data_IF_948255356631
#
_entry.id   IF_948255356631
#
_cell.length_a   1.000
_cell.length_b   1.000
_cell.length_c   1.000
_cell.angle_alpha   90.00
_cell.angle_beta   90.00
_cell.angle_gamma   90.00
#
_symmetry.space_group_name_H-M   'P 1'
#
loop_
_entity.id
_entity.type
_entity.pdbx_description
1 polymer ?
#
# COMPACT_ATOMS: atom_id res chain seq x y z
N UNK A 1 19.18 0.09 -0.31
CA UNK A 1 18.51 0.52 -1.50
C UNK A 1 18.36 2.39 -1.34
N UNK A 2 19.48 2.56 -2.01
CA UNK A 2 19.43 3.66 -2.87
C UNK A 2 18.75 4.48 -3.75
N UNK A 3 17.40 3.80 -3.73
CA UNK A 3 16.51 3.83 -4.77
C UNK A 3 15.90 5.50 -5.42
N UNK A 4 16.20 6.44 -6.20
CA UNK A 4 16.01 7.45 -6.57
C UNK A 4 14.25 7.55 -6.59
N UNK A 5 14.19 8.34 -5.26
CA UNK A 5 12.34 8.22 -4.96
C UNK A 5 12.54 9.48 -5.74
N UNK A 6 12.53 9.86 -7.11
CA UNK A 6 12.17 11.13 -7.33
C UNK A 6 10.60 11.70 -7.42
N UNK A 7 10.27 12.50 -7.92
CA UNK A 7 9.07 13.22 -7.39
C UNK A 7 7.91 12.71 -8.94
N UNK A 8 8.54 12.62 -9.80
CA UNK A 8 8.14 11.48 -10.95
C UNK A 8 7.59 10.39 -10.87
N UNK A 9 8.85 9.46 -9.93
CA UNK A 9 8.12 8.39 -9.33
C UNK A 9 6.73 8.15 -8.24
N UNK A 10 7.17 8.93 -7.77
CA UNK A 10 6.21 9.01 -6.51
C UNK A 10 4.58 9.47 -7.09
N UNK A 11 4.72 10.28 -8.46
CA UNK A 11 3.56 10.91 -9.02
C UNK A 11 2.70 9.81 -9.84
N UNK A 12 3.72 8.88 -10.62
CA UNK A 12 2.99 7.72 -11.55
C UNK A 12 2.57 7.10 -10.58
N UNK A 13 2.89 6.91 -9.27
CA UNK A 13 2.66 5.78 -8.09
C UNK A 13 1.11 5.97 -7.19
N UNK A 14 1.48 7.39 -7.01
CA UNK A 14 0.27 7.83 -6.68
C UNK A 14 -1.05 7.92 -8.17
N UNK A 15 -0.82 7.94 -8.75
CA UNK A 15 -1.75 8.16 -9.42
C UNK A 15 -2.38 6.86 -10.41
N UNK A 16 -1.41 5.64 -10.51
CA UNK A 16 -1.17 4.28 -10.33
C UNK A 16 -2.11 3.56 -9.35
N UNK A 17 -1.93 3.78 -8.00
CA UNK A 17 -2.82 3.38 -6.77
C UNK A 17 -3.98 3.75 -6.66
N UNK A 18 -3.99 5.14 -6.65
CA UNK A 18 -5.87 5.52 -6.75
C UNK A 18 -6.56 5.25 -8.14
N UNK A 19 -5.94 5.55 -9.18
CA UNK A 19 -6.70 4.72 -10.20
C UNK A 19 -6.95 2.98 -9.93
N UNK A 20 -6.56 2.22 -9.31
CA UNK A 20 -6.44 0.82 -8.86
C UNK A 20 -7.50 0.89 -7.67
N UNK A 21 -7.18 1.88 -7.09
CA UNK A 21 -8.62 1.65 -5.92
C UNK A 21 -9.73 2.51 -6.33
N UNK A 22 -10.11 3.44 -7.03
CA UNK A 22 -10.85 3.81 -7.60
C UNK A 22 -12.07 2.58 -8.22
N UNK A 23 -11.17 2.53 -9.51
CA UNK A 23 -11.87 0.90 -10.21
C UNK A 23 -12.08 -0.47 -9.25
N UNK A 24 -11.20 -0.78 -8.38
CA UNK A 24 -12.01 -1.85 -7.30
C UNK A 24 -12.95 -1.28 -6.66
N UNK A 25 -12.77 -0.56 -6.23
CA UNK A 25 -14.70 0.13 -5.80
C UNK A 25 -15.53 0.72 -6.67
N UNK A 26 -15.16 0.17 -7.67
CA UNK A 26 -16.64 0.51 -8.28
C UNK A 26 -17.83 -0.66 -8.69
N UNK A 27 -17.06 -1.56 -7.96
CA UNK A 27 -18.11 -3.11 -7.81
C UNK A 27 -18.67 -3.03 -6.62
N UNK A 28 -19.88 -3.12 -6.32
CA UNK A 28 -20.73 -2.63 -5.12
C UNK A 28 -20.30 -3.97 -3.71
N UNK A 29 -19.99 -5.17 -4.49
CA UNK A 29 -19.29 -6.45 -3.48
C UNK A 29 -17.74 -5.67 -2.63
N UNK A 30 -17.19 -5.17 -3.69
CA UNK A 30 -15.64 -5.37 -3.76
C UNK A 30 -16.12 -3.46 -2.43
N UNK A 31 -16.62 -2.55 -2.97
CA UNK A 31 -16.83 -1.58 -2.42
C UNK A 31 -16.96 -1.74 -0.51
N UNK A 32 -18.20 -2.79 -0.42
CA UNK A 32 -18.57 -3.07 0.89
C UNK A 32 -17.45 -4.31 1.77
N UNK A 33 -16.74 -4.90 1.01
CA UNK A 33 -15.85 -5.64 1.61
C UNK A 33 -14.30 -4.28 1.77
N UNK A 34 -14.57 -3.50 1.17
CA UNK A 34 -13.41 -2.21 1.73
C UNK A 34 -13.86 -1.58 2.47
N UNK A 35 -15.38 -1.23 2.82
CA UNK A 35 -16.18 -0.17 3.90
C UNK A 35 -15.81 -1.48 5.40
N UNK A 36 -16.24 -2.49 5.13
CA UNK A 36 -16.46 -3.47 6.39
C UNK A 36 -14.93 -3.25 7.26
N UNK A 37 -13.34 -3.51 6.98
CA UNK A 37 -12.74 -3.11 7.54
C UNK A 37 -12.26 -1.63 8.15
N UNK A 38 -12.53 -0.76 7.13
CA UNK A 38 -12.86 0.49 8.00
C UNK A 38 -13.51 0.72 9.29
N UNK A 39 -14.61 0.24 9.36
CA UNK A 39 -15.57 0.29 10.14
C UNK A 39 -15.00 -0.21 11.44
N UNK A 40 -14.90 -1.49 10.95
CA UNK A 40 -14.10 -2.26 12.11
C UNK A 40 -13.26 -2.18 12.77
N UNK A 41 -12.21 -1.58 12.09
CA UNK A 41 -10.81 -0.76 12.87
C UNK A 41 -11.06 0.67 13.24
N UNK A 42 -11.63 1.20 12.53
CA UNK A 42 -11.57 2.92 12.79
C UNK A 42 -13.16 3.15 13.48
N UNK A 43 -13.93 2.75 13.07
CA UNK A 43 -15.19 2.89 13.25
C UNK A 43 -15.31 4.10 12.62
N UNK A 44 -15.26 4.36 11.11
CA UNK A 44 -15.40 5.33 10.23
C UNK A 44 -15.21 4.87 8.64
N UNK A 45 -16.52 4.05 8.19
CA UNK A 45 -17.12 3.95 7.16
C UNK A 45 -16.79 4.60 5.72
N UNK A 46 -16.82 5.85 6.21
CA UNK A 46 -16.68 6.72 5.39
C UNK A 46 -15.16 7.36 4.85
N UNK A 47 -14.54 6.60 5.33
CA UNK A 47 -12.76 6.81 5.24
C UNK A 47 -12.77 6.02 3.47
N UNK A 48 -13.33 5.47 3.09
CA UNK A 48 -13.24 4.85 1.50
C UNK A 48 -13.22 6.11 0.68
N UNK A 49 -13.71 7.20 0.82
CA UNK A 49 -14.56 8.72 0.28
C UNK A 49 -13.10 9.35 0.65
N UNK A 50 -12.41 9.18 1.60
CA UNK A 50 -11.58 10.24 1.66
C UNK A 50 -10.12 9.82 1.72
N UNK A 51 -10.07 8.10 0.97
CA UNK A 51 -8.94 7.56 0.69
C UNK A 51 -7.70 8.18 -0.66
N UNK A 52 -8.49 8.47 -1.36
CA UNK A 52 -7.94 9.17 -2.98
C UNK A 52 -7.36 10.80 -2.53
N UNK A 53 -7.63 11.27 -1.61
CA UNK A 53 -7.36 12.59 -1.17
C UNK A 53 -6.08 12.67 -0.35
N UNK A 54 -6.34 11.42 0.88
CA UNK A 54 -4.82 11.17 1.43
C UNK A 54 -4.10 10.33 0.93
N UNK A 55 -4.28 9.24 -0.41
CA UNK A 55 -3.18 8.95 -1.64
C UNK A 55 -2.64 9.86 -2.16
N UNK A 56 -3.07 11.25 -2.15
CA UNK A 56 -2.46 12.35 -3.49
C UNK A 56 -1.76 13.25 -2.15
N UNK A 57 -2.02 12.93 -1.29
CA UNK A 57 -1.09 14.07 0.16
C UNK A 57 0.17 13.15 0.54
N UNK A 58 0.31 11.91 0.44
CA UNK A 58 1.68 11.36 0.41
C UNK A 58 2.99 11.21 0.15
N UNK A 59 3.97 11.81 0.83
CA UNK A 59 5.16 12.94 0.31
C UNK A 59 6.39 11.89 -0.27
N UNK A 60 6.97 11.87 -0.19
CA UNK A 60 8.53 11.27 -0.78
C UNK A 60 9.24 11.15 0.54
N UNK A 61 9.16 11.91 1.75
CA UNK A 61 9.39 11.98 2.94
C UNK A 61 8.86 10.77 3.76
N UNK A 62 7.26 11.14 3.89
CA UNK A 62 6.55 9.28 4.22
C UNK A 62 6.78 8.55 3.65
N UNK A 63 7.13 8.58 2.20
CA UNK A 63 7.41 6.81 1.65
C UNK A 63 9.42 6.14 2.38
N UNK A 64 10.19 7.56 2.44
CA UNK A 64 11.30 7.57 3.23
C UNK A 64 11.25 6.63 4.34
N UNK A 65 10.17 7.83 4.96
CA UNK A 65 10.09 7.37 6.74
C UNK A 65 9.61 5.92 7.25
N UNK A 66 8.61 6.05 6.35
CA UNK A 66 7.59 4.12 6.21
C UNK A 66 8.76 3.14 5.94
N UNK A 67 9.10 3.48 4.89
CA UNK A 67 10.55 2.12 4.63
C UNK A 67 11.30 2.31 5.65
N UNK A 68 11.95 2.84 5.86
CA UNK A 68 13.20 3.56 7.24
C UNK A 68 12.30 2.78 8.34
N UNK A 69 11.82 2.88 8.73
CA UNK A 69 10.92 2.27 10.07
C UNK A 69 10.44 0.97 9.84
N UNK A 70 10.40 0.05 8.54
CA UNK A 70 9.56 -1.26 8.46
C UNK A 70 10.22 -2.01 8.05
N UNK A 71 11.34 -1.38 6.81
CA UNK A 71 12.16 -2.56 6.41
C UNK A 71 13.74 -2.48 6.23
N UNK A 72 13.69 -2.53 7.96
CA UNK A 72 15.04 -2.79 8.85
C UNK A 72 15.74 -3.78 8.34
N UNK A 73 16.95 -4.63 8.13
CA UNK A 73 17.35 -5.72 7.61
C UNK A 73 17.02 -6.48 8.93
N UNK A 74 17.13 -6.23 10.02
CA UNK A 74 17.01 -7.03 11.50
C UNK A 74 15.65 -7.20 11.44
N UNK A 75 14.83 -6.54 10.80
CA UNK A 75 13.33 -6.95 10.96
C UNK A 75 12.58 -7.78 9.55
N UNK A 76 13.53 -8.76 8.78
CA UNK A 76 13.76 -9.13 7.56
C UNK A 76 13.58 -10.65 7.74
N UNK A 77 12.44 -11.23 7.37
CA UNK A 77 12.33 -12.55 7.34
C UNK A 77 12.13 -13.33 5.98
N UNK A 78 13.17 -14.63 5.88
CA UNK A 78 13.11 -15.02 4.20
C UNK A 78 12.78 -16.72 4.36
N UNK A 79 11.43 -17.03 3.58
CA UNK A 79 11.10 -18.34 3.42
C UNK A 79 11.87 -18.80 2.13
N UNK A 80 13.01 -19.32 1.81
CA UNK A 80 13.87 -20.06 0.59
C UNK A 80 12.80 -21.63 0.80
N UNK A 81 12.61 -21.61 -0.88
CA UNK A 81 12.16 -23.20 -0.55
C UNK A 81 13.10 -23.85 -1.63
N UNK A 82 13.87 -24.65 -1.61
CA UNK A 82 14.76 -25.39 -1.82
C UNK A 82 14.14 -26.90 -2.69
N UNK A 83 14.64 -27.21 -3.67
CA UNK A 83 14.33 -28.57 -4.42
C UNK A 83 14.98 -29.54 -4.05
N UNK A 84 14.19 -30.53 -3.69
CA UNK A 84 15.04 -31.37 -2.95
C UNK A 84 15.87 -32.45 -3.58
N UNK A 85 16.90 -32.99 -3.32
CA UNK A 85 18.28 -33.57 -4.18
C UNK A 85 17.72 -35.12 -3.40
N UNK A 86 17.70 -35.63 -5.06
CA UNK A 86 17.47 -37.46 -4.99
C UNK A 86 18.69 -38.06 -4.13
N UNK A 87 18.56 -39.05 -3.05
CA UNK A 87 19.35 -39.45 -2.87
C UNK A 87 20.78 -40.89 -3.66
#
# INVERSE_FOLDING_TARGET
LQADLGDDELERTRTGVTSAFLRATDSVVNRALTIAPLEQQRGRAELINELPAALASVTTADVTAAASQWFAPSQRSVLDWRPGTEA
#
